data_IF_510529324765
#
_entry.id   IF_510529324765
#
_cell.length_a   1.000
_cell.length_b   1.000
_cell.length_c   1.000
_cell.angle_alpha   90.00
_cell.angle_beta   90.00
_cell.angle_gamma   90.00
#
_symmetry.space_group_name_H-M   'P 1'
#
loop_
_entity.id
_entity.type
_entity.pdbx_description
1 polymer ?
#
# COMPACT_ATOMS: atom_id res chain seq x y z
N UNK A 1 4.41 -9.18 -13.92
CA UNK A 1 3.33 -8.71 -13.35
C UNK A 1 4.14 -7.28 -12.97
N UNK A 2 4.74 -6.94 -13.28
CA UNK A 2 5.42 -5.04 -12.77
C UNK A 2 4.62 -4.31 -13.57
N UNK A 3 4.87 -4.52 -15.12
CA UNK A 3 4.11 -4.37 -16.33
C UNK A 3 2.64 -3.47 -16.36
N UNK A 4 2.11 -4.89 -16.31
CA UNK A 4 0.93 -4.95 -15.52
C UNK A 4 0.05 -4.42 -14.55
N UNK A 5 0.36 -3.99 -13.41
CA UNK A 5 0.27 -2.94 -12.58
C UNK A 5 0.06 -1.57 -12.77
N UNK A 6 1.68 -1.04 -14.02
CA UNK A 6 1.66 0.10 -14.64
C UNK A 6 0.67 0.27 -15.40
N UNK A 7 0.53 -0.18 -16.33
CA UNK A 7 -0.83 0.00 -17.27
C UNK A 7 -1.80 -0.16 -16.67
N UNK A 8 -2.50 -1.10 -15.17
CA UNK A 8 -3.83 -0.60 -14.84
C UNK A 8 -4.02 0.15 -14.30
N UNK A 9 -2.96 0.79 -13.32
CA UNK A 9 -2.87 1.70 -12.95
C UNK A 9 -2.80 3.02 -13.44
N UNK A 10 -2.67 3.48 -14.51
CA UNK A 10 -2.32 4.50 -15.44
C UNK A 10 -3.91 4.80 -15.50
N UNK A 11 -5.04 4.34 -15.80
CA UNK A 11 -6.18 4.30 -15.85
C UNK A 11 -7.03 4.47 -14.69
N UNK A 12 -6.53 4.29 -13.59
CA UNK A 12 -7.26 4.21 -11.73
C UNK A 12 -6.92 5.06 -11.41
N UNK A 13 -5.56 6.62 -11.79
CA UNK A 13 -5.65 7.39 -11.26
C UNK A 13 -6.65 8.58 -10.95
N UNK A 14 -7.23 8.10 -12.77
CA UNK A 14 -8.30 9.04 -12.77
C UNK A 14 -9.59 8.98 -11.86
N UNK A 15 -10.20 9.39 -10.77
CA UNK A 15 -11.26 8.94 -10.10
C UNK A 15 -12.62 9.16 -10.82
N UNK A 16 -13.39 8.11 -10.82
CA UNK A 16 -14.58 7.88 -11.31
C UNK A 16 -15.87 7.11 -10.89
N UNK A 17 -16.99 7.75 -10.26
CA UNK A 17 -18.01 7.22 -10.21
C UNK A 17 -18.51 6.25 -11.14
N UNK A 18 -17.91 5.09 -11.59
CA UNK A 18 -18.20 3.98 -12.64
C UNK A 18 -17.72 3.02 -11.81
N UNK A 19 -18.62 1.63 -12.11
CA UNK A 19 -18.94 0.25 -11.74
C UNK A 19 -17.65 -0.54 -12.27
N UNK A 20 -16.78 -0.35 -13.30
CA UNK A 20 -15.76 -0.28 -13.79
C UNK A 20 -14.25 0.21 -12.77
N UNK A 21 -14.83 1.63 -12.76
CA UNK A 21 -13.13 1.89 -11.13
C UNK A 21 -13.91 1.13 -9.93
N UNK A 22 -14.52 1.18 -9.44
CA UNK A 22 -14.56 0.09 -8.17
C UNK A 22 -14.24 -0.76 -8.34
N UNK A 23 -14.85 -2.02 -9.44
CA UNK A 23 -14.00 -3.58 -9.82
C UNK A 23 -12.47 -3.46 -9.95
N UNK A 24 -12.10 -2.54 -10.64
CA UNK A 24 -10.40 -2.62 -10.76
C UNK A 24 -10.26 -1.68 -9.28
N UNK A 25 -10.54 -1.22 -8.35
CA UNK A 25 -10.22 -1.02 -6.60
C UNK A 25 -10.39 -2.23 -6.34
N UNK A 26 -11.27 -3.29 -5.97
CA UNK A 26 -11.45 -4.41 -5.63
C UNK A 26 -10.41 -5.13 -6.06
N UNK A 27 -10.10 -5.48 -7.33
CA UNK A 27 -8.84 -6.17 -8.12
C UNK A 27 -7.85 -6.04 -7.58
N UNK A 28 -7.07 -4.91 -7.66
CA UNK A 28 -5.74 -4.43 -6.77
C UNK A 28 -5.62 -4.51 -5.67
N UNK A 29 -6.89 -4.17 -4.47
CA UNK A 29 -6.95 -4.75 -3.66
C UNK A 29 -6.71 -5.98 -3.09
N UNK A 30 -7.39 -7.03 -4.29
CA UNK A 30 -7.03 -8.16 -3.91
C UNK A 30 -5.45 -8.69 -4.57
N UNK A 31 -5.29 -8.52 -5.34
CA UNK A 31 -3.64 -8.53 -5.77
C UNK A 31 -2.57 -8.46 -4.65
N UNK A 32 -2.90 -6.87 -3.74
CA UNK A 32 -2.09 -6.70 -2.73
C UNK A 32 -2.10 -7.49 -1.57
N UNK A 33 -3.54 -7.77 -1.02
CA UNK A 33 -3.54 -8.60 -0.42
C UNK A 33 -3.16 -10.42 -0.58
N UNK A 34 -2.95 -10.90 -1.63
CA UNK A 34 -2.35 -11.75 -1.99
C UNK A 34 -0.76 -11.91 -2.20
N UNK A 35 -0.01 -10.50 -2.13
CA UNK A 35 1.18 -11.19 -2.07
C UNK A 35 2.13 -11.51 -1.05
N UNK A 36 2.84 -12.27 -1.40
CA UNK A 36 3.76 -12.77 -0.13
C UNK A 36 4.72 -11.93 -0.67
N UNK A 37 4.96 -11.12 0.76
CA UNK A 37 6.17 -10.33 1.25
C UNK A 37 7.74 -11.44 1.32
N UNK A 38 7.68 -12.09 1.49
CA UNK A 38 8.80 -13.19 2.40
C UNK A 38 9.56 -13.07 0.93
N UNK A 39 8.99 -13.21 -0.43
CA UNK A 39 9.82 -13.52 -1.45
C UNK A 39 10.52 -12.37 -1.99
N UNK A 40 10.29 -10.76 -1.38
CA UNK A 40 11.54 -9.62 -1.01
C UNK A 40 12.64 -10.08 -0.79
N UNK A 41 12.63 -11.02 0.70
CA UNK A 41 13.92 -11.30 0.97
C UNK A 41 14.69 -12.84 0.46
N UNK A 42 14.30 -12.89 -0.72
CA UNK A 42 15.27 -14.19 -1.29
C UNK A 42 16.26 -13.86 -1.43
N UNK A 43 17.63 -14.96 -0.48
CA UNK A 43 19.27 -14.91 -0.01
C UNK A 43 19.64 -15.24 -1.64
N UNK A 44 18.92 -15.91 -2.47
CA UNK A 44 19.89 -16.59 -4.30
C UNK A 44 19.86 -14.99 -5.24
N UNK A 45 18.75 -13.90 -4.82
CA UNK A 45 19.56 -12.69 -5.45
C UNK A 45 19.76 -12.03 -5.03
N UNK A 46 21.00 -11.35 -5.60
CA UNK A 46 22.21 -10.87 -5.22
C UNK A 46 21.82 -9.25 -5.65
N UNK A 47 20.99 -9.05 -5.00
CA UNK A 47 20.28 -7.52 -5.52
C UNK A 47 21.08 -6.11 -3.98
N UNK A 48 21.46 -5.36 -4.32
CA UNK A 48 21.82 -4.52 -3.54
C UNK A 48 20.60 -4.01 -2.80
N UNK A 49 20.99 -3.59 -1.40
CA UNK A 49 19.88 -3.12 -0.39
C UNK A 49 19.26 -2.14 -0.78
N UNK A 50 19.60 -1.56 -1.64
CA UNK A 50 18.52 0.16 -2.29
C UNK A 50 17.58 -0.92 -3.31
N UNK A 51 18.06 -1.76 -4.10
CA UNK A 51 17.81 -2.21 -5.13
C UNK A 51 16.28 -3.04 -3.87
N UNK A 52 16.57 -3.96 -3.24
CA UNK A 52 15.63 -4.78 -2.32
C UNK A 52 14.64 -3.73 -1.98
N UNK A 53 15.02 -2.61 -1.06
CA UNK A 53 14.28 -1.43 -0.38
C UNK A 53 13.11 -1.22 -1.50
N UNK A 54 13.48 -0.57 -2.56
CA UNK A 54 13.01 -0.39 -4.19
C UNK A 54 11.49 -1.32 -3.94
N UNK A 55 12.24 -2.72 -4.48
CA UNK A 55 11.49 -3.53 -4.99
C UNK A 55 9.85 -3.87 -3.74
N UNK A 56 10.73 -3.91 -2.40
CA UNK A 56 10.00 -4.02 -1.19
C UNK A 56 8.64 -2.67 -1.21
N UNK A 57 9.30 -1.36 -1.38
CA UNK A 57 8.06 -0.39 -1.50
C UNK A 57 7.51 -0.57 -2.52
N UNK A 58 7.92 -1.00 -3.36
CA UNK A 58 7.04 -1.07 -4.78
C UNK A 58 5.69 -2.12 -4.35
N UNK A 59 6.24 -2.71 -3.99
CA UNK A 59 5.45 -4.11 -3.36
C UNK A 59 4.06 -3.78 -2.65
N UNK A 60 4.56 -3.09 -1.71
CA UNK A 60 3.67 -2.42 -0.37
C UNK A 60 2.64 -1.48 -1.08
N UNK A 61 3.61 0.10 -1.22
CA UNK A 61 3.01 1.08 -2.18
C UNK A 61 3.15 1.16 -3.66
N UNK A 62 2.62 0.72 -4.36
CA UNK A 62 2.63 1.12 -5.59
C UNK A 62 2.22 2.61 -5.67
N UNK A 63 3.47 3.14 -7.09
CA UNK A 63 3.64 4.31 -7.00
C UNK A 63 1.98 5.46 -6.98
N UNK A 64 1.34 4.94 -7.62
CA UNK A 64 -0.13 5.17 -7.65
C UNK A 64 -0.77 5.54 -6.40
N UNK A 65 -0.56 4.89 -5.37
CA UNK A 65 -1.23 4.24 -3.99
C UNK A 65 -0.08 5.67 -3.43
N UNK A 66 -0.42 7.47 -3.39
CA UNK A 66 0.38 8.51 -2.85
C UNK A 66 -0.71 9.34 -2.29
N UNK A 67 0.06 9.95 -1.60
CA UNK A 67 -1.14 11.19 -0.96
C UNK A 67 -1.80 11.81 -1.26
N UNK A 68 -1.72 12.42 -2.76
CA UNK A 68 -2.72 12.78 -3.26
C UNK A 68 -4.05 11.82 -3.95
N UNK A 69 -4.04 10.75 -4.40
CA UNK A 69 -4.40 10.04 -4.57
C UNK A 69 -5.62 9.80 -3.59
N UNK A 70 -4.91 9.31 -2.31
CA UNK A 70 -5.97 8.99 -1.29
C UNK A 70 -6.67 9.99 -0.74
N UNK A 71 -5.94 11.32 -0.74
CA UNK A 71 -6.93 12.77 -0.56
C UNK A 71 -7.99 13.03 -1.59
N UNK A 72 -7.69 12.66 -2.60
CA UNK A 72 -8.96 12.99 -3.87
C UNK A 72 -10.04 11.81 -3.80
N UNK A 73 -9.59 11.06 -3.66
CA UNK A 73 -10.28 9.51 -3.54
C UNK A 73 -11.68 10.07 -2.04
N UNK A 74 -10.77 10.36 -1.38
CA UNK A 74 -11.38 10.62 0.43
C UNK A 74 -12.50 11.39 -0.18
N UNK A 75 -12.04 13.12 -0.62
CA UNK A 75 -12.86 14.20 -1.04
C UNK A 75 -13.92 14.35 -2.08
N UNK A 76 -13.71 12.67 -2.76
CA UNK A 76 -14.72 12.15 -4.11
C UNK A 76 -15.98 12.52 -3.15
N UNK A 77 -17.00 13.03 -4.05
CA UNK A 77 -18.97 13.10 -4.25
C UNK A 77 -19.13 11.77 -3.98
N UNK A 78 -18.99 11.05 -3.42
CA UNK A 78 -19.48 9.53 -3.58
C UNK A 78 -18.93 8.70 -2.65
N UNK A 79 -20.03 7.61 -1.67
CA UNK A 79 -19.86 7.25 -0.73
C UNK A 79 -19.21 5.97 -1.35
N UNK A 80 -19.28 5.21 -2.29
CA UNK A 80 -18.86 3.90 -2.95
C UNK A 80 -17.72 4.61 -2.91
N UNK A 81 -17.08 5.37 -3.61
CA UNK A 81 -15.73 5.61 -3.95
C UNK A 81 -14.95 5.65 -2.68
N UNK A 82 -15.32 6.66 -1.92
CA UNK A 82 -14.30 6.92 -0.45
C UNK A 82 -14.58 5.31 0.34
N UNK A 83 -15.44 4.48 0.22
CA UNK A 83 -15.26 3.27 1.16
C UNK A 83 -14.65 2.69 0.30
N UNK A 84 -14.37 2.30 -1.11
CA UNK A 84 -13.36 1.65 -1.90
C UNK A 84 -11.54 2.26 -1.36
N UNK A 85 -11.83 3.72 -1.23
CA UNK A 85 -10.53 4.26 -1.01
C UNK A 85 -10.20 3.91 0.39
N UNK A 86 -11.05 3.90 1.41
CA UNK A 86 -10.92 3.55 2.51
C UNK A 86 -10.44 1.70 2.46
N UNK A 87 -10.91 0.46 1.59
CA UNK A 87 -10.58 -0.35 1.90
C UNK A 87 -9.32 -0.48 1.31
N UNK A 88 -8.54 -0.10 0.05
CA UNK A 88 -7.33 0.11 -0.84
C UNK A 88 -6.26 0.68 0.19
N UNK A 89 -6.19 1.80 1.16
CA UNK A 89 -5.38 2.55 2.60
C UNK A 89 -5.50 1.53 3.78
N UNK A 90 -6.59 0.81 3.60
CA UNK A 90 -6.17 -0.42 5.15
C UNK A 90 -5.79 -1.78 4.67
N UNK A 91 -5.62 -2.10 2.90
CA UNK A 91 -4.95 -2.66 2.62
C UNK A 91 -3.28 -2.50 2.34
N UNK A 92 -3.26 -1.64 2.04
CA UNK A 92 -1.76 -1.08 2.02
C UNK A 92 -1.20 -0.66 3.31
N UNK A 93 -2.06 -0.26 4.35
CA UNK A 93 -1.20 -0.47 5.36
C UNK A 93 -1.05 -1.49 6.09
N UNK A 94 -1.93 -2.19 5.97
CA UNK A 94 -1.62 -3.74 6.74
C UNK A 94 -0.62 -4.62 5.51
N UNK A 95 -0.48 -4.27 4.45
CA UNK A 95 0.93 -5.10 4.00
C UNK A 95 2.31 -4.27 4.14
N UNK A 96 1.75 -2.87 4.56
CA UNK A 96 3.33 -1.59 5.51
C UNK A 96 3.50 -2.57 6.54
N UNK A 97 2.26 -3.23 7.30
CA UNK A 97 2.75 -3.57 8.91
C UNK A 97 3.12 -4.93 8.82
N UNK A 98 2.82 -5.56 8.21
CA UNK A 98 3.30 -7.48 7.58
C UNK A 98 4.91 -7.34 6.94
N UNK A 99 5.03 -5.86 6.56
CA UNK A 99 6.32 -5.95 5.42
C UNK A 99 7.34 -5.61 6.94
N UNK A 100 7.20 -4.79 7.57
CA UNK A 100 7.83 -4.41 8.79
C UNK A 100 8.09 -5.16 9.78
N UNK A 101 7.33 -5.98 9.68
CA UNK A 101 7.31 -7.44 10.86
C UNK A 101 8.07 -8.20 10.42
N UNK A 102 8.22 -8.68 9.29
CA UNK A 102 9.06 -9.59 8.32
C UNK A 102 10.40 -8.80 8.75
N UNK A 103 10.79 -7.60 8.05
CA UNK A 103 11.87 -6.81 8.57
C UNK A 103 12.92 -7.31 9.66
N UNK A 104 11.39 -7.17 10.71
CA UNK A 104 11.87 -6.89 12.17
C UNK A 104 12.58 -8.44 12.61
N UNK A 105 11.41 -9.03 12.27
CA UNK A 105 11.59 -10.90 13.32
C UNK A 105 11.89 -11.39 11.95
N UNK A 106 11.97 -11.66 10.47
CA UNK A 106 12.47 -12.66 10.11
C UNK A 106 13.58 -12.93 9.78
N UNK A 107 14.60 -14.60 9.79
CA UNK A 107 16.22 -14.56 9.86
C UNK A 107 16.40 -14.69 8.42
N UNK A 108 15.65 -14.63 7.45
CA UNK A 108 16.06 -13.66 6.09
C UNK A 108 16.60 -12.41 6.12
N UNK A 109 15.76 -11.62 6.84
CA UNK A 109 16.39 -9.99 7.27
C UNK A 109 17.28 -9.68 8.21
N UNK A 110 18.09 -10.57 8.62
CA UNK A 110 19.41 -10.56 9.01
C UNK A 110 20.08 -9.77 8.07
N UNK A 111 20.18 -10.05 7.04
CA UNK A 111 21.21 -9.21 5.96
C UNK A 111 21.12 -8.02 6.05
N UNK A 112 20.15 -7.53 6.64
CA UNK A 112 20.22 -5.78 6.60
C UNK A 112 20.84 -5.37 8.31
N UNK A 113 21.69 -4.44 7.75
CA UNK A 113 21.86 -3.70 8.88
C UNK A 113 20.82 -3.25 10.03
N UNK A 114 21.26 -2.83 11.09
CA UNK A 114 20.30 -1.89 12.05
C UNK A 114 20.12 -0.68 11.29
N UNK A 115 20.76 0.58 11.02
CA UNK A 115 20.76 1.43 10.27
C UNK A 115 19.86 0.97 8.91
N UNK A 116 19.95 0.15 8.54
CA UNK A 116 19.18 0.07 7.09
C UNK A 116 17.86 -0.19 7.10
N UNK A 117 17.43 -1.15 8.15
CA UNK A 117 16.24 -1.23 9.07
C UNK A 117 15.55 -0.02 9.41
N UNK A 118 16.25 0.85 10.22
CA UNK A 118 15.72 1.89 10.31
C UNK A 118 15.37 3.17 9.63
N UNK A 119 15.90 2.66 8.59
CA UNK A 119 15.70 3.87 7.45
C UNK A 119 14.43 3.00 6.83
N UNK A 120 14.52 2.06 6.23
CA UNK A 120 13.69 1.18 5.90
C UNK A 120 12.03 1.86 6.04
N UNK A 121 12.48 1.31 7.65
CA UNK A 121 11.13 1.20 8.74
C UNK A 121 10.33 2.70 8.78
N UNK A 122 11.49 4.10 8.67
CA UNK A 122 11.05 5.01 8.50
C UNK A 122 10.21 5.52 7.24
N UNK A 123 10.14 5.02 6.00
CA UNK A 123 9.52 5.20 4.95
C UNK A 123 8.21 4.75 5.43
N UNK A 124 7.82 3.55 5.65
CA UNK A 124 6.39 2.94 6.17
C UNK A 124 5.92 3.75 7.61
N UNK A 125 6.20 4.05 7.91
CA UNK A 125 5.52 5.25 9.25
C UNK A 125 4.95 5.87 8.59
N UNK A 126 5.18 6.41 7.46
CA UNK A 126 4.60 7.79 7.11
C UNK A 126 3.01 7.28 6.51
N UNK A 127 2.95 6.23 5.71
CA UNK A 127 1.62 5.57 5.49
C UNK A 127 1.12 5.03 7.11
N UNK A 128 1.58 4.54 7.96
CA UNK A 128 0.85 4.18 9.01
C UNK A 128 0.02 5.32 9.72
N UNK A 129 0.81 6.39 9.86
CA UNK A 129 0.50 7.93 10.17
C UNK A 129 -0.85 8.47 9.81
N UNK A 130 -1.40 7.74 8.30
CA UNK A 130 -2.55 7.89 7.73
C UNK A 130 -3.54 7.20 8.14
N UNK A 131 -3.77 6.06 8.70
CA UNK A 131 -4.27 5.07 9.46
C UNK A 131 -5.80 6.02 10.83
N UNK A 132 -5.03 6.96 11.76
CA UNK A 132 -5.79 7.51 12.59
C UNK A 132 -6.97 8.31 12.08
N UNK A 133 -6.57 9.08 10.72
CA UNK A 133 -7.22 10.29 9.81
C UNK A 133 -8.13 9.18 9.21
N UNK A 134 -7.92 8.11 8.70
CA UNK A 134 -8.80 7.09 8.25
C UNK A 134 -10.29 7.13 9.09
N UNK A 135 -9.71 6.25 9.98
CA UNK A 135 -10.74 5.74 11.33
C UNK A 135 -11.61 6.94 11.69
N UNK A 136 -10.89 8.26 11.78
CA UNK A 136 -11.50 9.05 12.43
C UNK A 136 -13.20 9.72 11.35
N UNK A 137 -12.44 9.35 10.22
CA UNK A 137 -13.20 9.88 9.43
C UNK A 137 -14.34 8.77 8.63
N UNK A 138 -14.12 7.57 8.87
CA UNK A 138 -15.29 6.46 8.83
C UNK A 138 -16.04 6.46 10.04
N UNK A 139 -15.50 6.86 11.39
CA UNK A 139 -16.57 7.09 12.42
C UNK A 139 -17.31 8.21 12.25
N UNK A 140 -16.77 9.58 11.94
CA UNK A 140 -17.62 10.76 11.24
C UNK A 140 -18.75 10.52 10.14
N UNK A 141 -18.06 9.60 8.81
CA UNK A 141 -19.29 9.20 8.03
C UNK A 141 -20.26 8.06 8.52
N UNK A 142 -20.30 7.53 9.66
CA UNK A 142 -21.13 6.69 10.28
C UNK A 142 -21.87 7.27 11.22
N UNK A 143 -21.79 8.55 11.29
CA UNK A 143 -22.53 9.18 12.55
C UNK A 143 -23.83 9.65 11.81
N UNK A 144 -23.16 10.34 10.67
CA UNK A 144 -24.38 11.19 10.20
C UNK A 144 -25.23 10.60 8.81
N UNK A 145 -25.22 9.12 8.94
CA UNK A 145 -26.07 8.04 8.32
C UNK A 145 -26.98 8.07 9.95
#
# INVERSE_FOLDING_TARGET
MRWYLREVTADFTEIRSSKAWLSLSDMIKRILESQNLELVFNPKEKFSTKQQTHRATTLVTPPVFNRDFFVNALAFDGLDIQLSACHLLLAVTKKAEEFLHILMHHPKAEMYSETEKTTISSLFVGILILLPYVRSWLYLSLIDC
#
